data_IF_890307904973
#
_entry.id   IF_890307904973
#
_cell.length_a   1.000
_cell.length_b   1.000
_cell.length_c   1.000
_cell.angle_alpha   90.00
_cell.angle_beta   90.00
_cell.angle_gamma   90.00
#
_symmetry.space_group_name_H-M   'P 1'
#
loop_
_entity.id
_entity.type
_entity.pdbx_description
1 polymer ?
#
# COMPACT_ATOMS: atom_id res chain seq x y z
N UNK A 1 8.83 4.12 -27.59
CA UNK A 1 9.93 3.25 -27.33
C UNK A 1 8.92 2.33 -28.31
N UNK A 2 7.99 3.00 -29.31
CA UNK A 2 7.17 1.82 -30.14
C UNK A 2 8.23 1.12 -31.03
N UNK A 3 9.65 1.34 -31.82
CA UNK A 3 10.15 1.65 -33.02
C UNK A 3 10.99 0.04 -32.94
N UNK A 4 11.22 -0.41 -31.86
CA UNK A 4 12.03 -1.97 -31.49
C UNK A 4 11.69 -3.08 -31.06
N UNK A 5 10.08 -2.79 -31.21
CA UNK A 5 9.04 -4.41 -31.08
C UNK A 5 8.84 -4.67 -32.50
N UNK A 6 8.44 -3.41 -33.53
CA UNK A 6 8.07 -3.82 -35.00
C UNK A 6 9.27 -4.82 -35.54
N UNK A 7 10.72 -4.18 -35.79
CA UNK A 7 11.09 -4.83 -36.24
C UNK A 7 11.94 -6.02 -35.74
N UNK A 8 11.32 -6.65 -34.52
CA UNK A 8 11.28 -7.83 -34.29
C UNK A 8 10.12 -8.85 -34.72
N UNK A 9 9.18 -8.10 -34.97
CA UNK A 9 8.06 -9.08 -36.01
C UNK A 9 8.48 -8.67 -37.46
N UNK A 10 9.33 -8.29 -37.79
CA UNK A 10 9.28 -8.46 -38.90
C UNK A 10 10.71 -9.37 -39.76
N UNK A 11 11.46 -9.41 -38.38
CA UNK A 11 12.62 -10.79 -38.17
C UNK A 11 11.96 -12.16 -38.51
N UNK A 12 10.83 -12.42 -37.54
CA UNK A 12 10.61 -13.62 -37.20
C UNK A 12 9.67 -14.29 -38.59
N UNK A 13 9.30 -13.41 -39.54
CA UNK A 13 8.41 -13.50 -40.63
C UNK A 13 9.16 -14.41 -41.80
N UNK A 14 10.36 -13.85 -42.01
CA UNK A 14 11.64 -14.48 -43.31
C UNK A 14 12.22 -15.31 -42.52
N UNK A 15 12.09 -15.89 -41.77
CA UNK A 15 13.17 -17.33 -41.37
C UNK A 15 12.53 -18.75 -41.84
N UNK A 16 10.58 -18.74 -42.13
CA UNK A 16 10.22 -19.82 -42.14
C UNK A 16 10.07 -20.94 -43.75
N UNK A 17 11.43 -20.51 -44.37
CA UNK A 17 11.51 -21.32 -45.01
C UNK A 17 12.83 -22.32 -45.71
N UNK A 18 13.20 -23.04 -44.66
CA UNK A 18 14.15 -24.31 -44.94
C UNK A 18 13.62 -25.63 -44.08
N UNK A 19 12.45 -26.23 -44.87
CA UNK A 19 12.65 -27.48 -44.34
C UNK A 19 13.57 -28.16 -45.05
N UNK A 20 14.95 -28.84 -43.95
CA UNK A 20 15.52 -29.84 -44.68
C UNK A 20 15.51 -31.10 -43.65
N UNK A 21 15.38 -32.16 -44.18
CA UNK A 21 15.52 -33.72 -43.39
C UNK A 21 16.01 -34.02 -41.70
N UNK A 22 15.00 -34.50 -41.24
CA UNK A 22 15.86 -35.42 -40.26
C UNK A 22 15.54 -36.76 -40.23
N UNK A 23 17.10 -37.13 -40.21
CA UNK A 23 17.44 -38.57 -39.41
C UNK A 23 17.11 -38.33 -38.35
N UNK A 24 16.30 -39.62 -37.69
CA UNK A 24 16.79 -40.05 -36.59
C UNK A 24 16.97 -39.48 -35.09
N UNK A 25 17.06 -38.52 -34.90
CA UNK A 25 17.21 -38.21 -33.16
C UNK A 25 16.28 -37.63 -32.98
N UNK A 26 16.02 -37.88 -31.40
CA UNK A 26 14.79 -37.65 -30.22
C UNK A 26 15.07 -35.91 -30.24
N UNK A 27 13.61 -35.68 -30.80
CA UNK A 27 13.19 -34.13 -31.24
C UNK A 27 13.56 -33.31 -30.29
N UNK A 28 14.60 -32.49 -30.10
CA UNK A 28 15.17 -31.77 -28.92
C UNK A 28 14.04 -30.97 -28.20
N UNK A 29 12.90 -30.73 -28.67
CA UNK A 29 12.01 -30.16 -27.57
C UNK A 29 11.42 -31.20 -26.67
N UNK A 30 11.72 -32.09 -26.73
CA UNK A 30 11.13 -33.22 -25.63
C UNK A 30 12.67 -33.52 -24.54
N UNK A 31 13.50 -32.65 -24.94
CA UNK A 31 14.62 -32.44 -24.10
C UNK A 31 14.26 -31.49 -22.86
N UNK A 32 13.45 -30.55 -23.33
CA UNK A 32 13.35 -29.39 -22.57
C UNK A 32 12.72 -29.59 -20.58
N UNK A 33 13.65 -29.13 -19.88
CA UNK A 33 13.31 -29.44 -18.62
C UNK A 33 11.69 -29.22 -18.15
N UNK A 34 11.00 -30.33 -17.65
CA UNK A 34 9.51 -30.12 -17.23
C UNK A 34 9.89 -29.85 -15.77
N UNK A 35 10.69 -29.59 -14.94
CA UNK A 35 10.67 -29.20 -13.76
C UNK A 35 10.35 -27.80 -13.39
N UNK A 36 10.25 -27.55 -11.62
CA UNK A 36 9.82 -26.45 -11.53
C UNK A 36 11.56 -25.57 -11.44
N UNK A 37 11.81 -24.28 -12.07
CA UNK A 37 13.15 -23.31 -11.95
C UNK A 37 12.88 -22.39 -10.91
N UNK A 38 13.59 -22.33 -10.15
CA UNK A 38 13.82 -21.12 -9.01
C UNK A 38 14.69 -20.06 -9.64
N UNK A 39 15.24 -19.17 -8.16
CA UNK A 39 15.93 -17.92 -8.24
C UNK A 39 17.23 -18.83 -8.59
N UNK A 40 17.61 -19.96 -8.76
CA UNK A 40 19.00 -20.43 -8.28
C UNK A 40 19.22 -20.41 -10.04
N UNK A 41 18.32 -20.29 -11.32
CA UNK A 41 18.42 -20.97 -12.27
C UNK A 41 17.33 -19.92 -13.03
N UNK A 42 16.66 -19.19 -12.15
CA UNK A 42 16.16 -17.67 -12.84
C UNK A 42 16.50 -16.58 -13.03
N UNK A 43 16.35 -16.47 -14.32
CA UNK A 43 16.96 -14.37 -14.39
C UNK A 43 15.09 -14.14 -14.71
N UNK A 44 14.87 -13.41 -13.84
CA UNK A 44 13.37 -12.74 -13.75
C UNK A 44 13.56 -11.17 -13.57
N UNK A 45 12.84 -10.73 -14.89
CA UNK A 45 12.35 -9.33 -15.22
C UNK A 45 10.93 -8.92 -15.44
N UNK A 46 10.24 -7.93 -14.34
CA UNK A 46 9.25 -7.72 -14.26
C UNK A 46 8.79 -6.07 -13.53
N UNK A 47 7.65 -5.67 -13.65
CA UNK A 47 7.63 -4.61 -13.68
C UNK A 47 7.24 -3.97 -12.13
N UNK A 48 7.03 -5.38 -11.90
CA UNK A 48 6.63 -4.92 -10.56
C UNK A 48 7.24 -5.92 -9.24
N UNK A 49 8.32 -5.40 -8.32
CA UNK A 49 8.85 -6.57 -7.86
C UNK A 49 8.35 -7.93 -7.21
N UNK A 50 8.77 -8.76 -7.38
CA UNK A 50 8.13 -10.31 -7.13
C UNK A 50 8.36 -10.73 -5.94
N UNK A 51 7.61 -11.63 -5.19
CA UNK A 51 8.16 -12.87 -4.40
C UNK A 51 9.64 -13.01 -4.25
N UNK A 52 10.22 -13.31 -3.62
CA UNK A 52 11.56 -14.30 -3.56
C UNK A 52 11.74 -15.63 -3.50
N UNK A 53 10.50 -15.99 -3.49
CA UNK A 53 10.11 -17.39 -3.89
C UNK A 53 9.19 -17.46 -4.87
N UNK A 54 9.54 -16.42 -5.91
CA UNK A 54 9.04 -16.67 -7.42
C UNK A 54 9.58 -18.04 -8.10
N UNK A 55 8.99 -18.66 -8.90
CA UNK A 55 9.44 -20.00 -9.92
C UNK A 55 8.68 -19.97 -11.00
N UNK A 56 8.82 -20.48 -11.79
CA UNK A 56 8.25 -21.23 -13.29
C UNK A 56 8.28 -22.44 -13.74
N UNK A 57 7.40 -23.08 -14.57
CA UNK A 57 7.83 -24.32 -15.21
C UNK A 57 7.32 -24.25 -16.50
N UNK A 58 8.20 -24.90 -17.77
CA UNK A 58 7.72 -24.77 -19.38
C UNK A 58 7.36 -26.12 -19.43
N UNK A 59 6.06 -26.27 -19.28
CA UNK A 59 5.87 -28.15 -20.16
C UNK A 59 5.26 -27.70 -21.53
N UNK A 60 6.36 -28.36 -22.15
CA UNK A 60 6.24 -28.40 -23.76
C UNK A 60 4.73 -29.07 -24.06
N UNK A 61 4.02 -28.93 -25.34
CA UNK A 61 3.21 -29.41 -25.62
C UNK A 61 3.05 -30.12 -26.89
N UNK A 62 4.26 -29.21 -27.86
CA UNK A 62 4.45 -30.02 -29.00
C UNK A 62 6.22 -28.96 -29.22
N UNK A 63 6.38 -29.12 -30.83
CA UNK A 63 7.62 -28.11 -31.16
C UNK A 63 7.69 -26.78 -31.01
N UNK A 64 6.28 -26.40 -31.12
CA UNK A 64 6.31 -25.01 -31.53
C UNK A 64 5.15 -24.55 -30.01
N UNK A 65 4.45 -25.30 -29.43
CA UNK A 65 3.94 -24.66 -28.26
C UNK A 65 4.52 -25.42 -26.74
N UNK A 66 4.01 -24.38 -25.79
CA UNK A 66 4.22 -24.62 -24.40
C UNK A 66 3.50 -24.58 -23.43
N UNK A 67 3.03 -24.95 -22.02
CA UNK A 67 2.35 -24.23 -21.19
C UNK A 67 3.58 -23.92 -20.48
N UNK A 68 3.54 -22.09 -20.21
CA UNK A 68 4.10 -21.62 -19.34
C UNK A 68 3.27 -21.54 -17.84
N UNK A 69 3.99 -22.42 -16.54
CA UNK A 69 3.10 -22.02 -15.29
C UNK A 69 4.22 -21.10 -14.41
N UNK A 70 3.50 -19.63 -13.89
CA UNK A 70 4.45 -18.82 -13.10
C UNK A 70 3.88 -18.94 -11.40
N UNK A 71 4.30 -19.34 -11.30
CA UNK A 71 4.24 -19.53 -9.13
C UNK A 71 4.91 -18.12 -9.04
N UNK A 72 3.91 -17.40 -8.25
CA UNK A 72 3.87 -15.78 -7.57
C UNK A 72 5.26 -15.03 -8.06
N UNK A 73 5.07 -14.73 -9.40
CA UNK A 73 5.28 -13.88 -10.05
C UNK A 73 4.84 -13.10 -10.95
N UNK A 74 3.46 -13.14 -10.64
CA UNK A 74 2.36 -11.75 -10.74
C UNK A 74 1.31 -11.50 -9.73
N UNK A 75 1.74 -10.50 -8.65
CA UNK A 75 1.41 -9.95 -7.51
C UNK A 75 -0.25 -10.03 -7.97
N UNK A 76 -0.58 -10.41 -6.65
CA UNK A 76 -2.10 -10.87 -6.68
C UNK A 76 -2.48 -12.29 -7.14
N UNK A 77 -1.46 -12.83 -7.76
CA UNK A 77 -1.95 -14.57 -7.89
C UNK A 77 -0.64 -15.03 -7.71
N UNK A 78 -1.16 -16.35 -7.00
CA UNK A 78 -0.27 -17.34 -6.52
C UNK A 78 0.01 -18.20 -7.72
N UNK A 79 -0.56 -18.72 -8.83
CA UNK A 79 -0.16 -19.06 -10.16
C UNK A 79 -1.08 -19.06 -11.10
N UNK A 80 0.36 -18.70 -12.25
CA UNK A 80 -1.09 -18.22 -13.57
C UNK A 80 -0.36 -19.31 -14.97
N UNK A 81 -0.83 -20.10 -15.15
CA UNK A 81 -0.37 -20.64 -16.55
C UNK A 81 -0.70 -19.69 -17.90
N UNK A 82 0.11 -20.00 -18.52
CA UNK A 82 0.13 -19.06 -19.91
C UNK A 82 0.08 -19.74 -20.92
N UNK A 83 -0.29 -20.31 -22.40
CA UNK A 83 -0.19 -21.00 -23.13
C UNK A 83 1.09 -20.09 -24.10
N UNK A 84 2.06 -20.88 -24.70
CA UNK A 84 2.94 -19.83 -24.90
C UNK A 84 3.71 -20.32 -26.35
N UNK A 85 3.70 -19.83 -27.07
CA UNK A 85 4.44 -20.22 -28.51
C UNK A 85 6.34 -20.07 -28.27
N UNK A 86 6.94 -21.42 -28.85
CA UNK A 86 8.40 -21.58 -28.38
C UNK A 86 8.82 -21.87 -29.58
N UNK A 87 9.80 -21.29 -30.03
CA UNK A 87 10.98 -21.81 -31.46
C UNK A 87 12.31 -22.00 -30.36
N UNK A 88 12.94 -22.87 -31.15
CA UNK A 88 14.39 -23.58 -31.01
C UNK A 88 15.24 -22.93 -31.73
N UNK A 89 16.37 -21.91 -31.24
CA UNK A 89 17.41 -21.37 -31.61
C UNK A 89 18.44 -21.86 -32.21
N UNK A 90 19.66 -21.70 -32.80
CA UNK A 90 20.54 -22.38 -33.52
C UNK A 90 21.26 -22.26 -32.44
N UNK A 91 21.60 -21.71 -31.31
CA UNK A 91 22.38 -22.13 -30.41
C UNK A 91 22.08 -22.84 -29.32
N UNK A 92 21.12 -24.07 -29.37
CA UNK A 92 20.17 -24.80 -28.96
C UNK A 92 18.99 -24.47 -27.60
N UNK A 93 18.94 -23.13 -27.49
CA UNK A 93 18.42 -22.01 -26.58
C UNK A 93 16.83 -22.33 -27.25
N UNK A 94 15.94 -22.27 -25.78
CA UNK A 94 14.33 -22.47 -26.90
C UNK A 94 13.69 -21.40 -25.91
N UNK A 95 13.64 -20.35 -27.09
CA UNK A 95 12.25 -19.03 -27.21
C UNK A 95 11.40 -18.84 -26.72
N UNK A 96 10.70 -18.77 -25.71
CA UNK A 96 9.26 -18.47 -25.38
C UNK A 96 8.21 -16.90 -25.56
N UNK A 97 7.58 -16.85 -25.86
CA UNK A 97 6.57 -15.61 -25.81
C UNK A 97 5.21 -16.21 -25.31
N UNK A 98 4.43 -15.52 -24.79
CA UNK A 98 2.71 -15.52 -24.67
C UNK A 98 1.75 -14.69 -23.94
N UNK A 99 1.05 -14.40 -23.71
CA UNK A 99 -0.16 -13.57 -23.20
C UNK A 99 -1.48 -13.88 -22.83
N UNK A 100 -1.71 -13.75 -21.67
CA UNK A 100 -3.21 -14.07 -20.59
C UNK A 100 -3.15 -12.87 -19.75
N UNK A 101 -5.13 -12.97 -20.40
CA UNK A 101 -5.78 -11.67 -19.57
C UNK A 101 -6.29 -12.87 -18.56
N UNK A 102 -5.87 -12.11 -17.11
CA UNK A 102 -6.26 -12.96 -15.59
C UNK A 102 -7.09 -11.81 -14.79
N UNK A 103 -9.41 -12.83 -14.90
CA UNK A 103 -9.65 -11.48 -13.96
C UNK A 103 -9.43 -12.12 -12.60
N UNK A 104 -10.23 -10.45 -11.83
CA UNK A 104 -10.76 -11.17 -10.33
C UNK A 104 -11.56 -12.06 -9.84
N UNK A 105 -11.45 -12.78 -8.81
CA UNK A 105 -11.88 -13.91 -8.27
C UNK A 105 -12.89 -13.51 -8.06
N UNK A 106 -13.16 -12.10 -7.37
CA UNK A 106 -14.10 -11.92 -6.42
C UNK A 106 -14.89 -11.17 -6.58
N UNK A 107 -16.53 -10.49 -6.92
CA UNK A 107 -17.10 -9.32 -6.93
C UNK A 107 -16.60 -8.08 -6.66
N UNK A 108 -15.94 -7.94 -5.38
CA UNK A 108 -15.30 -7.06 -4.86
C UNK A 108 -14.33 -6.35 -5.63
N UNK A 109 -13.13 -7.01 -5.76
CA UNK A 109 -12.27 -6.63 -6.89
C UNK A 109 -12.59 -6.16 -7.90
N UNK A 110 -13.57 -6.95 -9.05
CA UNK A 110 -14.03 -6.95 -10.12
C UNK A 110 -14.84 -5.06 -10.40
N UNK A 111 -15.27 -4.18 -8.80
CA UNK A 111 -15.58 -2.65 -8.90
C UNK A 111 -14.43 -2.26 -9.37
N UNK A 112 -13.29 -2.68 -9.33
CA UNK A 112 -12.00 -1.92 -9.28
C UNK A 112 -11.07 -2.34 -10.39
N UNK A 113 -11.19 -3.50 -10.62
CA UNK A 113 -10.41 -3.86 -11.51
C UNK A 113 -10.65 -5.27 -12.22
N UNK A 114 -10.94 -5.03 -13.67
CA UNK A 114 -11.65 -5.62 -14.49
C UNK A 114 -10.72 -7.03 -15.26
N UNK A 115 -9.37 -6.84 -15.17
CA UNK A 115 -8.38 -7.54 -15.70
C UNK A 115 -7.01 -7.27 -15.30
N UNK A 116 -6.07 -8.40 -15.35
CA UNK A 116 -4.64 -7.99 -15.79
C UNK A 116 -4.15 -9.09 -16.37
N UNK A 117 -3.65 -8.38 -17.74
CA UNK A 117 -2.94 -8.56 -18.66
C UNK A 117 -1.78 -8.74 -18.23
N UNK A 118 -1.24 -9.89 -18.93
CA UNK A 118 -0.05 -10.78 -18.60
C UNK A 118 0.80 -10.65 -19.79
N UNK A 119 2.00 -9.84 -20.35
CA UNK A 119 2.96 -10.77 -20.84
C UNK A 119 3.96 -11.31 -20.64
N UNK A 120 4.62 -12.74 -21.67
CA UNK A 120 5.50 -13.23 -21.06
C UNK A 120 6.66 -13.15 -22.34
N UNK A 121 8.00 -13.36 -21.90
CA UNK A 121 8.90 -13.60 -22.88
C UNK A 121 10.27 -13.95 -22.75
N UNK A 122 10.87 -15.13 -23.05
CA UNK A 122 12.14 -15.98 -22.15
C UNK A 122 12.89 -16.62 -23.39
N UNK A 123 13.80 -16.75 -22.44
CA UNK A 123 14.88 -18.19 -22.84
C UNK A 123 15.00 -19.24 -21.95
N UNK A 124 14.60 -20.68 -22.60
CA UNK A 124 15.14 -22.02 -21.54
C UNK A 124 15.97 -22.50 -22.12
N UNK A 125 17.18 -22.96 -21.26
CA UNK A 125 18.29 -23.98 -22.12
C UNK A 125 18.09 -25.61 -21.75
N UNK A 126 18.39 -26.33 -22.32
CA UNK A 126 18.19 -27.90 -21.98
C UNK A 126 18.97 -27.76 -20.48
N UNK A 127 19.75 -27.01 -19.83
CA UNK A 127 20.36 -27.51 -18.69
C UNK A 127 19.29 -27.37 -17.35
N UNK A 128 18.05 -26.31 -18.38
CA UNK A 128 16.99 -25.74 -17.18
C UNK A 128 17.63 -24.25 -16.56
N UNK A 129 18.65 -23.62 -17.32
CA UNK A 129 18.19 -22.06 -16.84
C UNK A 129 17.39 -21.25 -17.54
N UNK A 130 16.73 -20.40 -17.38
CA UNK A 130 16.14 -19.41 -18.09
C UNK A 130 16.24 -17.99 -17.43
N UNK A 131 15.98 -17.21 -18.64
CA UNK A 131 15.92 -15.88 -18.19
C UNK A 131 14.18 -15.47 -19.24
N UNK A 132 13.39 -14.85 -17.93
CA UNK A 132 12.25 -14.39 -18.23
C UNK A 132 12.06 -12.89 -18.00
N UNK A 133 11.57 -12.10 -19.21
CA UNK A 133 10.64 -10.72 -18.80
C UNK A 133 8.93 -11.24 -18.93
N UNK A 134 8.26 -10.56 -17.60
CA UNK A 134 6.97 -10.61 -17.36
C UNK A 134 6.35 -9.26 -16.77
N UNK A 135 5.74 -9.01 -17.70
CA UNK A 135 4.95 -7.44 -17.85
C UNK A 135 3.39 -7.45 -17.52
N UNK A 136 2.77 -7.10 -16.54
CA UNK A 136 1.48 -6.90 -16.48
C UNK A 136 0.69 -5.20 -16.84
N UNK A 137 -0.26 -5.50 -17.28
CA UNK A 137 -0.92 -4.04 -17.33
C UNK A 137 -2.25 -4.18 -16.82
N UNK A 138 -2.81 -3.80 -15.40
CA UNK A 138 -3.93 -3.71 -14.83
C UNK A 138 -4.87 -2.97 -15.68
N UNK A 139 -5.86 -2.80 -15.92
CA UNK A 139 -7.09 -2.42 -16.60
C UNK A 139 -8.39 -2.47 -15.87
N UNK A 140 -9.09 -1.30 -15.51
CA UNK A 140 -9.95 -1.25 -14.44
C UNK A 140 -10.35 0.12 -14.19
N UNK A 141 -10.96 0.53 -13.70
CA UNK A 141 -11.66 2.18 -12.51
C UNK A 141 -10.76 2.21 -12.14
N UNK A 142 -9.81 1.51 -10.88
CA UNK A 142 -8.62 1.76 -9.97
C UNK A 142 -7.58 3.03 -11.42
N UNK A 143 -7.35 2.47 -12.12
CA UNK A 143 -6.26 2.66 -13.70
C UNK A 143 -6.53 4.13 -13.31
N UNK A 144 -6.26 5.37 -12.91
CA UNK A 144 -6.49 6.69 -13.24
C UNK A 144 -5.87 7.53 -12.13
N UNK A 145 -5.60 8.99 -11.87
CA UNK A 145 -5.49 9.93 -11.06
C UNK A 145 -6.74 10.63 -10.37
N UNK A 146 -6.50 10.23 -8.83
CA UNK A 146 -7.42 10.29 -8.57
C UNK A 146 -6.81 11.67 -7.55
N UNK A 147 -7.85 12.98 -7.39
CA UNK A 147 -7.53 13.67 -6.74
C UNK A 147 -7.78 13.29 -4.78
N UNK A 148 -6.86 13.87 -4.05
CA UNK A 148 -7.53 13.94 -2.66
C UNK A 148 -8.93 15.11 -2.05
N UNK A 149 -9.63 14.48 -1.40
CA UNK A 149 -10.71 15.11 -1.25
C UNK A 149 -10.33 16.66 -0.67
N UNK A 150 -10.80 17.41 -0.64
CA UNK A 150 -10.73 19.10 -0.66
C UNK A 150 -11.26 19.38 0.84
N UNK A 151 -11.73 19.25 1.01
CA UNK A 151 -13.13 19.29 2.55
C UNK A 151 -13.44 18.11 3.08
N UNK A 152 -13.56 18.47 4.39
CA UNK A 152 -14.46 17.61 5.19
C UNK A 152 -16.13 17.87 5.07
N UNK A 153 -16.75 16.78 4.48
CA UNK A 153 -17.92 16.53 3.87
C UNK A 153 -18.79 16.19 5.32
N UNK A 154 -19.85 16.50 5.74
CA UNK A 154 -21.11 15.86 6.37
C UNK A 154 -22.14 15.76 6.18
N UNK A 155 -23.14 14.84 6.09
CA UNK A 155 -24.32 14.24 6.29
C UNK A 155 -25.41 15.42 6.36
N UNK A 156 -25.27 15.51 7.63
CA UNK A 156 -25.90 16.40 7.96
C UNK A 156 -24.90 17.85 8.95
N UNK A 157 -25.12 19.14 8.80
CA UNK A 157 -24.01 19.82 9.78
C UNK A 157 -24.25 19.68 11.73
N UNK A 158 -25.25 18.86 12.04
CA UNK A 158 -25.94 19.07 13.36
C UNK A 158 -25.42 17.87 13.51
N UNK A 159 -25.29 16.80 12.90
CA UNK A 159 -25.20 15.32 13.38
C UNK A 159 -23.57 14.63 13.17
N UNK A 160 -23.01 15.96 12.78
CA UNK A 160 -21.82 15.78 12.57
C UNK A 160 -20.92 14.57 12.16
N UNK A 161 -21.84 13.88 11.22
CA UNK A 161 -21.61 12.63 10.70
C UNK A 161 -20.80 12.60 9.45
N UNK A 162 -19.18 13.01 9.32
CA UNK A 162 -18.63 12.91 8.39
C UNK A 162 -18.65 11.87 6.72
N UNK A 163 -19.36 12.38 5.94
CA UNK A 163 -18.97 11.27 4.51
C UNK A 163 -18.28 11.46 3.36
N UNK A 164 -16.80 12.57 3.63
CA UNK A 164 -16.32 12.46 2.75
C UNK A 164 -15.39 13.48 3.42
N UNK A 165 -14.00 12.99 3.03
CA UNK A 165 -12.51 13.84 3.60
C UNK A 165 -11.30 13.43 3.36
N UNK A 166 -10.80 14.71 3.35
CA UNK A 166 -8.77 14.36 3.02
C UNK A 166 -8.39 13.27 3.74
N UNK A 167 -8.58 13.06 5.03
CA UNK A 167 -8.42 12.76 6.19
C UNK A 167 -9.53 11.94 6.95
N UNK A 168 -9.60 10.26 7.27
CA UNK A 168 -10.45 9.86 7.23
C UNK A 168 -10.77 9.24 9.02
N UNK A 169 -11.16 9.50 9.97
CA UNK A 169 -11.16 8.44 11.58
C UNK A 169 -12.82 8.18 11.65
N UNK A 170 -12.72 7.16 11.24
CA UNK A 170 -14.20 6.63 11.81
C UNK A 170 -14.18 5.66 12.95
N UNK A 171 -14.43 6.36 14.85
CA UNK A 171 -14.53 5.33 15.64
C UNK A 171 -15.71 4.95 16.13
N UNK A 172 -16.30 3.87 16.13
CA UNK A 172 -17.49 3.71 16.98
C UNK A 172 -17.26 2.81 17.80
N UNK A 173 -17.67 3.17 19.22
CA UNK A 173 -17.76 2.33 20.55
C UNK A 173 -18.36 2.38 21.85
N UNK A 174 -19.01 1.53 21.78
CA UNK A 174 -20.62 1.76 23.10
C UNK A 174 -20.10 2.48 24.02
N UNK A 175 -18.43 2.47 24.52
CA UNK A 175 -17.82 3.20 25.50
C UNK A 175 -18.35 3.97 26.80
N UNK A 176 -18.70 3.96 27.70
CA UNK A 176 -19.41 5.47 28.59
C UNK A 176 -20.84 4.21 29.05
N UNK A 177 -21.13 5.20 30.19
CA UNK A 177 -22.18 5.08 30.88
C UNK A 177 -23.59 5.95 30.66
N UNK A 178 -24.63 4.99 30.50
CA UNK A 178 -25.92 5.62 30.26
C UNK A 178 -26.09 6.73 29.07
N UNK A 179 -26.43 8.07 29.32
CA UNK A 179 -26.62 8.94 28.11
C UNK A 179 -25.25 9.31 27.44
N UNK A 180 -24.26 9.00 28.09
CA UNK A 180 -22.68 9.05 27.61
C UNK A 180 -22.33 8.15 26.55
N UNK A 181 -22.77 6.98 26.69
CA UNK A 181 -22.52 6.04 26.55
C UNK A 181 -22.34 6.12 24.62
N UNK A 182 -20.46 5.95 24.15
CA UNK A 182 -20.11 6.36 22.25
C UNK A 182 -19.69 8.13 21.99
N UNK A 183 -20.12 8.57 23.40
CA UNK A 183 -19.62 9.97 22.84
C UNK A 183 -18.37 10.52 22.92
N UNK A 184 -17.59 9.79 23.14
CA UNK A 184 -16.00 9.86 23.19
C UNK A 184 -15.42 9.59 22.33
N UNK A 185 -15.85 8.73 21.66
CA UNK A 185 -15.52 7.47 20.72
C UNK A 185 -16.03 8.64 19.42
N UNK A 186 -17.18 8.87 19.25
CA UNK A 186 -17.49 9.59 18.25
C UNK A 186 -17.36 11.24 18.09
N UNK A 187 -16.70 11.99 19.25
CA UNK A 187 -15.92 13.08 19.30
C UNK A 187 -14.88 13.02 18.65
N UNK A 188 -13.77 12.18 19.47
CA UNK A 188 -12.35 11.29 18.66
C UNK A 188 -13.21 11.41 17.22
N UNK A 189 -13.89 10.70 16.84
CA UNK A 189 -13.98 10.47 15.26
C UNK A 189 -14.21 11.52 14.57
N UNK A 190 -14.33 12.71 14.84
CA UNK A 190 -14.77 13.95 14.12
C UNK A 190 -13.57 14.96 14.47
N UNK A 191 -13.22 15.14 15.82
CA UNK A 191 -11.92 15.56 15.78
C UNK A 191 -10.82 15.31 15.33
N UNK A 192 -10.64 14.07 15.29
CA UNK A 192 -9.05 13.24 14.68
C UNK A 192 -9.60 13.08 13.02
N UNK A 193 -10.76 13.18 12.59
CA UNK A 193 -11.12 13.52 10.96
C UNK A 193 -10.40 14.35 10.70
N UNK A 194 -10.64 16.00 11.55
CA UNK A 194 -10.63 17.18 10.85
C UNK A 194 -9.07 17.48 10.92
N UNK A 195 -8.69 17.08 12.13
CA UNK A 195 -7.11 16.98 12.62
C UNK A 195 -6.29 16.50 11.23
N UNK A 196 -6.98 14.92 11.31
CA UNK A 196 -6.43 14.42 10.16
C UNK A 196 -6.68 14.81 8.59
N UNK A 197 -7.46 15.31 8.59
CA UNK A 197 -7.55 16.09 7.37
C UNK A 197 -6.83 17.25 7.28
N UNK A 198 -6.24 18.17 8.47
CA UNK A 198 -5.21 19.16 8.25
C UNK A 198 -4.49 18.84 7.46
N UNK A 199 -3.74 17.95 8.40
CA UNK A 199 -2.34 17.36 7.68
C UNK A 199 -2.22 16.24 6.67
N UNK A 200 -3.49 15.74 6.14
CA UNK A 200 -3.53 15.67 4.60
C UNK A 200 -3.61 16.42 3.49
N UNK A 201 -4.21 17.57 3.45
CA UNK A 201 -4.50 18.55 2.39
C UNK A 201 -2.89 19.54 2.33
N UNK A 202 -1.87 19.32 3.73
CA UNK A 202 -1.01 20.59 3.43
C UNK A 202 0.14 19.20 3.07
N UNK A 203 -0.26 17.85 2.97
CA UNK A 203 0.86 16.79 2.16
C UNK A 203 0.31 16.69 0.48
N UNK A 204 -0.69 15.54 0.28
CA UNK A 204 -0.89 15.12 -0.65
C UNK A 204 -2.17 15.84 -1.24
N UNK A 205 -1.55 15.88 -2.65
CA UNK A 205 -2.58 16.47 -3.45
C UNK A 205 -3.47 15.49 -4.19
N UNK A 206 -2.94 14.30 -4.90
CA UNK A 206 -3.32 13.31 -5.94
C UNK A 206 -2.48 12.03 -5.90
N UNK A 207 -3.39 10.82 -6.14
CA UNK A 207 -2.36 9.61 -6.57
C UNK A 207 -2.96 9.26 -7.76
N UNK A 208 -1.85 8.71 -8.63
CA UNK A 208 -2.06 7.75 -9.68
C UNK A 208 -2.03 6.79 -9.46
N UNK A 209 -2.91 5.50 -9.68
CA UNK A 209 -2.73 4.24 -9.62
C UNK A 209 -2.51 3.96 -11.41
N UNK A 210 -1.34 3.41 -11.59
CA UNK A 210 -0.97 3.63 -13.20
C UNK A 210 -1.10 2.23 -13.79
N UNK A 211 -1.73 1.60 -14.92
CA UNK A 211 -1.80 0.88 -15.86
C UNK A 211 -0.57 -0.04 -15.56
N UNK A 212 0.96 -0.17 -15.29
CA UNK A 212 2.14 -1.03 -15.16
C UNK A 212 2.35 -1.20 -13.53
N UNK A 213 1.35 -0.87 -12.76
CA UNK A 213 1.38 -1.03 -11.21
C UNK A 213 2.18 -0.34 -10.44
N UNK A 214 2.27 0.47 -11.38
CA UNK A 214 3.40 1.98 -10.34
C UNK A 214 2.41 2.68 -9.71
N UNK A 215 2.57 3.41 -8.40
CA UNK A 215 1.62 4.43 -7.82
C UNK A 215 2.92 5.65 -8.10
N UNK A 216 1.70 6.85 -8.30
CA UNK A 216 2.64 8.00 -8.56
C UNK A 216 2.19 9.62 -8.07
N UNK A 217 2.47 10.26 -6.86
CA UNK A 217 1.37 10.85 -5.79
C UNK A 217 1.91 12.45 -6.49
N UNK A 218 1.55 13.54 -6.28
CA UNK A 218 1.69 14.86 -6.03
C UNK A 218 1.17 15.05 -5.20
N UNK A 219 2.55 15.81 -4.11
CA UNK A 219 2.93 15.74 -2.36
C UNK A 219 3.49 17.09 -2.43
N UNK A 220 3.66 17.55 -1.02
CA UNK A 220 3.81 19.17 -0.90
C UNK A 220 5.50 18.96 -0.50
N UNK A 221 6.42 19.99 -1.21
CA UNK A 221 7.54 20.09 -0.86
C UNK A 221 8.24 20.52 0.42
N UNK A 222 7.47 20.22 1.34
CA UNK A 222 7.46 20.63 2.73
C UNK A 222 5.98 20.80 3.52
N UNK A 223 5.87 20.14 4.69
CA UNK A 223 4.93 20.31 4.93
C UNK A 223 5.46 21.20 6.30
N UNK A 224 3.84 22.31 6.05
CA UNK A 224 4.41 23.45 7.13
C UNK A 224 3.27 23.19 7.88
N UNK A 225 3.01 22.68 8.66
CA UNK A 225 1.21 22.82 9.69
C UNK A 225 1.97 23.05 11.39
N UNK A 226 1.29 23.85 11.66
CA UNK A 226 1.34 24.48 13.05
C UNK A 226 0.49 23.90 13.83
N UNK A 227 0.95 23.64 15.34
CA UNK A 227 0.47 23.04 16.53
C UNK A 227 -1.01 24.37 16.20
N UNK A 228 -1.18 25.97 16.14
CA UNK A 228 -2.45 26.45 16.37
C UNK A 228 -3.49 25.80 15.18
N UNK A 229 -2.96 25.77 13.63
CA UNK A 229 -3.59 24.87 12.38
C UNK A 229 -3.91 23.95 13.25
N UNK A 230 -4.14 22.70 13.91
CA UNK A 230 -3.83 21.71 14.18
C UNK A 230 -5.48 21.71 15.26
N UNK A 231 -4.99 22.93 15.97
CA UNK A 231 -6.14 23.34 16.66
C UNK A 231 -7.59 23.91 16.18
N UNK A 232 -7.40 24.86 15.38
CA UNK A 232 -8.65 25.37 14.63
C UNK A 232 -8.93 23.70 13.70
N UNK A 233 -8.07 23.43 12.79
CA UNK A 233 -8.69 22.35 12.42
C UNK A 233 -9.53 21.13 13.14
N UNK A 234 -9.18 20.67 14.71
CA UNK A 234 -9.86 20.08 15.22
C UNK A 234 -11.00 20.95 15.63
N UNK A 235 -11.31 22.28 16.04
CA UNK A 235 -12.88 23.21 15.62
C UNK A 235 -13.41 23.31 14.63
N UNK A 236 -12.97 22.48 13.68
CA UNK A 236 -13.54 22.40 12.34
C UNK A 236 -12.83 23.18 10.99
N UNK A 237 -11.87 23.81 11.32
CA UNK A 237 -11.30 25.07 10.47
C UNK A 237 -9.60 24.34 9.59
N UNK A 238 -9.99 23.59 8.66
CA UNK A 238 -8.97 23.81 7.99
C UNK A 238 -7.79 24.79 7.30
N UNK A 239 -6.44 24.29 7.50
CA UNK A 239 -5.69 25.29 6.98
C UNK A 239 -5.79 25.67 5.08
N UNK A 240 -5.30 26.88 4.70
CA UNK A 240 -5.26 26.91 3.60
C UNK A 240 -4.14 26.05 2.35
N UNK A 241 -4.45 25.64 1.55
CA UNK A 241 -3.65 25.03 0.84
C UNK A 241 -2.96 26.18 -0.64
N UNK A 242 -3.31 27.50 0.01
CA UNK A 242 -3.05 28.30 -1.11
C UNK A 242 -0.95 28.79 -0.75
N UNK A 243 -0.08 28.41 -2.25
CA UNK A 243 1.34 28.83 -1.56
C UNK A 243 2.10 27.39 -1.61
N UNK A 244 1.39 26.35 -1.24
CA UNK A 244 1.57 25.37 -1.83
C UNK A 244 2.69 24.81 -2.69
N UNK A 245 3.74 24.24 -2.96
CA UNK A 245 4.83 23.87 -3.44
C UNK A 245 4.52 22.47 -3.56
N UNK A 246 3.47 21.80 -5.20
CA UNK A 246 3.60 20.55 -5.18
C UNK A 246 4.51 20.12 -6.08
N UNK A 247 5.21 18.57 -5.58
CA UNK A 247 5.87 18.03 -6.28
C UNK A 247 5.48 16.67 -6.93
N UNK A 248 5.53 16.12 -7.87
CA UNK A 248 5.48 14.96 -8.36
C UNK A 248 6.61 13.59 -7.61
N UNK A 249 5.81 12.96 -7.50
CA UNK A 249 7.15 11.66 -6.91
C UNK A 249 7.50 11.30 -8.35
N UNK A 250 8.78 11.06 -7.79
CA UNK A 250 9.26 9.63 -9.11
C UNK A 250 8.55 8.18 -8.99
N UNK A 251 8.60 7.94 -10.26
CA UNK A 251 8.05 6.63 -10.68
C UNK A 251 8.88 5.07 -9.71
N UNK A 252 8.68 4.20 -9.65
CA UNK A 252 9.28 3.17 -9.06
C UNK A 252 9.53 3.19 -7.71
N UNK A 253 8.83 4.14 -6.70
CA UNK A 253 8.87 4.43 -5.22
C UNK A 253 7.71 2.99 -4.88
N UNK A 254 6.60 2.54 -5.44
CA UNK A 254 5.54 2.01 -4.33
C UNK A 254 4.77 1.50 -6.05
N UNK A 255 4.30 0.28 -5.77
CA UNK A 255 3.40 -0.26 -6.22
C UNK A 255 1.89 -1.00 -6.01
N UNK A 256 1.13 -1.07 -6.60
CA UNK A 256 -0.48 -1.87 -6.13
C UNK A 256 -0.55 -3.01 -6.87
N UNK A 257 -1.65 -3.78 -6.24
CA UNK A 257 -2.06 -4.62 -6.83
C UNK A 257 -3.42 -4.84 -6.04
N UNK A 258 -4.47 -6.03 -6.58
CA UNK A 258 -5.92 -6.59 -6.37
C UNK A 258 -5.62 -7.66 -5.59
N UNK A 259 -5.79 -7.98 -4.36
CA UNK A 259 -5.93 -9.67 -4.40
C UNK A 259 -7.50 -9.95 -3.12
N UNK A 260 -8.11 -10.61 -3.62
CA UNK A 260 -8.88 -10.77 -2.74
C UNK A 260 -10.17 -9.91 -2.69
N UNK A 261 -10.37 -8.95 -1.66
CA UNK A 261 -10.97 -8.01 -1.24
C UNK A 261 -9.96 -6.51 -1.16
N UNK A 262 -8.56 -6.67 -1.06
CA UNK A 262 -8.19 -5.31 -0.51
C UNK A 262 -7.20 -5.10 -2.03
N UNK A 263 -6.99 -3.51 -1.42
CA UNK A 263 -6.00 -3.27 -2.76
C UNK A 263 -4.07 -2.98 -1.58
N UNK A 264 -3.41 -3.95 -2.49
CA UNK A 264 -2.35 -4.21 -1.57
C UNK A 264 -1.52 -3.39 -1.97
N UNK A 265 -0.22 -2.45 -1.11
CA UNK A 265 0.78 -1.33 -1.82
C UNK A 265 2.06 -1.96 -1.07
N UNK A 266 3.17 -2.20 -1.99
CA UNK A 266 4.02 -2.37 -2.42
C UNK A 266 5.09 -1.18 -2.33
N UNK A 267 6.18 -1.27 -1.19
CA UNK A 267 6.92 -0.30 -1.20
C UNK A 267 8.25 -0.68 -1.81
N UNK A 268 8.55 -0.06 -2.95
CA UNK A 268 10.17 -0.14 -3.26
C UNK A 268 11.23 0.35 -2.12
N UNK A 269 11.34 0.09 -0.73
CA UNK A 269 12.00 0.43 0.40
C UNK A 269 13.32 0.62 -0.29
N UNK A 270 13.88 0.03 -1.47
CA UNK A 270 15.60 0.54 -1.88
C UNK A 270 15.24 1.86 -2.26
N UNK A 271 14.61 1.69 -3.20
CA UNK A 271 14.47 3.15 -3.99
C UNK A 271 13.81 4.39 -2.89
N UNK A 272 12.75 4.23 -2.44
CA UNK A 272 12.84 5.16 -1.16
C UNK A 272 13.87 6.12 -0.60
N UNK A 273 14.89 4.87 -0.17
CA UNK A 273 16.10 5.19 0.56
C UNK A 273 16.83 5.97 -0.26
N UNK A 274 17.14 5.33 -1.28
CA UNK A 274 18.26 5.83 -2.16
C UNK A 274 17.19 7.70 -2.82
N UNK A 275 16.33 7.89 -2.68
CA UNK A 275 15.89 8.89 -3.37
C UNK A 275 15.40 9.97 -1.94
N UNK A 276 15.29 9.50 -0.67
CA UNK A 276 14.83 10.12 0.26
C UNK A 276 16.92 10.46 0.71
N UNK A 277 18.07 9.69 0.82
CA UNK A 277 19.25 10.22 0.72
C UNK A 277 20.26 10.91 0.03
N UNK A 278 19.02 10.99 -1.55
CA UNK A 278 20.52 11.87 -2.75
C UNK A 278 20.59 12.90 -2.41
N UNK A 279 20.15 13.93 -1.46
CA UNK A 279 20.51 15.27 -0.86
C UNK A 279 21.15 15.41 0.23
N UNK A 280 21.35 13.99 0.91
CA UNK A 280 21.92 14.30 2.08
C UNK A 280 23.82 14.16 2.25
N UNK A 281 24.20 15.38 2.11
CA UNK A 281 25.82 15.38 2.28
C UNK A 281 26.32 14.96 3.09
N UNK A 282 25.43 14.41 4.05
CA UNK A 282 26.28 14.16 5.86
C UNK A 282 25.82 12.28 6.59
N UNK A 283 25.23 11.95 5.88
CA UNK A 283 23.86 11.20 6.81
C UNK A 283 25.52 9.95 6.68
N UNK A 284 25.21 9.13 7.81
CA UNK A 284 25.90 8.29 8.61
C UNK A 284 25.09 7.08 8.60
N UNK A 285 23.68 7.17 7.61
CA UNK A 285 22.78 6.25 7.27
C UNK A 285 23.05 5.77 6.00
N UNK A 286 23.67 4.70 5.32
CA UNK A 286 23.92 4.75 3.89
C UNK A 286 22.40 4.13 3.31
N UNK A 287 21.96 3.81 2.21
CA UNK A 287 21.16 3.07 1.53
C UNK A 287 21.51 1.64 1.97
N UNK A 288 22.67 1.42 1.56
CA UNK A 288 23.34 -0.52 1.86
C UNK A 288 22.87 -0.51 3.13
N UNK A 289 23.57 0.26 4.38
CA UNK A 289 23.33 -0.29 5.34
C UNK A 289 21.60 -0.40 6.04
N UNK A 290 20.91 0.17 5.48
CA UNK A 290 19.41 -0.33 5.99
C UNK A 290 18.44 -1.28 4.72
N UNK A 291 19.42 -1.35 3.51
CA UNK A 291 18.94 -2.43 2.80
C UNK A 291 19.53 -4.11 3.36
N UNK A 292 20.41 -4.22 4.03
CA UNK A 292 20.86 -4.95 4.63
C UNK A 292 20.29 -4.91 5.93
N UNK A 293 19.57 -4.26 6.74
CA UNK A 293 18.70 -4.64 8.15
C UNK A 293 17.78 -5.31 7.54
N UNK A 294 16.86 -4.71 6.32
CA UNK A 294 15.93 -5.54 5.94
C UNK A 294 15.95 -6.97 5.54
N UNK A 295 17.12 -6.76 4.55
CA UNK A 295 17.13 -8.38 4.49
C UNK A 295 17.42 -9.38 5.81
N UNK A 296 18.18 -8.35 6.90
CA UNK A 296 18.24 -9.17 7.92
C UNK A 296 17.20 -9.84 8.76
N UNK A 297 15.70 -8.76 8.95
CA UNK A 297 15.04 -8.78 9.05
C UNK A 297 13.76 -9.69 8.91
N UNK A 298 13.77 -9.63 7.63
CA UNK A 298 12.79 -10.74 6.12
C UNK A 298 13.43 -12.20 6.27
N UNK A 299 14.68 -12.57 7.14
CA UNK A 299 15.15 -13.60 7.41
C UNK A 299 14.66 -14.43 8.93
N UNK A 300 14.54 -13.17 9.63
CA UNK A 300 14.43 -13.74 11.25
C UNK A 300 12.61 -13.96 11.17
N UNK A 301 12.45 -15.02 12.67
CA UNK A 301 11.47 -15.34 13.26
C UNK A 301 10.46 -14.12 13.41
N UNK A 302 10.05 -14.21 13.77
CA UNK A 302 8.91 -13.22 14.93
C UNK A 302 9.47 -13.06 15.89
N UNK A 303 9.80 -14.24 16.86
CA UNK A 303 10.02 -14.15 18.25
C UNK A 303 11.79 -13.70 18.44
N UNK A 304 12.22 -13.92 17.36
CA UNK A 304 13.76 -13.12 17.37
C UNK A 304 13.83 -11.61 16.68
N UNK A 305 12.78 -10.75 15.52
CA UNK A 305 12.79 -9.37 15.91
C UNK A 305 11.98 -9.04 17.07
N UNK A 306 11.29 -9.77 17.89
CA UNK A 306 10.42 -8.93 18.90
C UNK A 306 11.87 -8.77 20.59
N UNK A 307 12.90 -9.59 19.90
CA UNK A 307 14.13 -9.84 21.04
C UNK A 307 15.21 -8.54 20.71
N UNK A 308 15.17 -8.48 19.23
CA UNK A 308 15.40 -7.26 18.96
C UNK A 308 14.85 -5.79 19.23
N UNK A 309 13.92 -5.68 19.10
CA UNK A 309 13.38 -4.88 19.12
C UNK A 309 13.51 -4.20 20.79
N UNK A 310 13.42 -5.89 21.97
CA UNK A 310 12.84 -5.00 23.10
C UNK A 310 14.41 -5.08 23.79
N UNK A 311 15.87 -5.14 23.18
CA UNK A 311 17.40 -4.95 23.08
C UNK A 311 17.17 -3.13 22.35
N UNK A 312 16.77 -3.14 21.84
CA UNK A 312 17.00 -1.75 21.00
C UNK A 312 15.31 -0.91 22.58
N UNK A 313 14.63 -0.94 22.90
CA UNK A 313 13.56 -0.51 23.95
C UNK A 313 14.68 -0.65 25.04
N UNK A 314 15.17 -1.30 25.41
CA UNK A 314 16.30 -1.69 26.71
C UNK A 314 16.98 -0.37 26.71
N UNK A 315 17.71 0.32 25.19
CA UNK A 315 18.69 0.89 25.73
C UNK A 315 18.24 2.23 25.48
N UNK A 316 17.48 2.54 25.63
CA UNK A 316 16.38 4.17 25.80
C UNK A 316 16.77 4.33 27.18
N UNK A 317 17.23 5.93 27.25
CA UNK A 317 17.11 6.20 28.60
C UNK A 317 15.81 6.25 29.57
N UNK A 318 16.19 5.73 30.61
CA UNK A 318 14.78 5.52 31.66
C UNK A 318 13.85 6.40 31.57
N UNK A 319 13.67 7.74 31.37
CA UNK A 319 12.72 8.79 31.30
C UNK A 319 11.79 8.79 30.01
N UNK A 320 12.70 8.21 28.97
CA UNK A 320 11.99 7.93 27.90
C UNK A 320 10.63 7.10 27.59
N UNK A 321 9.40 7.53 26.99
CA UNK A 321 8.15 6.94 26.95
C UNK A 321 8.11 5.66 26.59
N UNK A 322 8.73 6.10 25.11
CA UNK A 322 9.11 4.63 24.28
C UNK A 322 9.20 3.79 25.14
N UNK A 323 10.02 3.51 26.31
CA UNK A 323 10.29 2.62 26.84
C UNK A 323 9.15 1.47 27.45
N UNK A 324 8.40 2.28 27.83
CA UNK A 324 7.35 1.61 27.94
C UNK A 324 6.42 0.75 27.08
N UNK A 325 6.43 0.82 25.68
CA UNK A 325 6.09 0.03 24.42
C UNK A 325 6.42 -2.03 24.97
N UNK A 326 5.25 -2.48 25.60
CA UNK A 326 5.13 -3.60 25.88
C UNK A 326 5.02 -4.34 24.18
N UNK A 327 6.04 -4.77 23.77
CA UNK A 327 5.96 -5.46 22.48
C UNK A 327 6.24 -7.13 23.01
N UNK A 328 5.49 -7.46 23.93
CA UNK A 328 4.98 -8.86 24.55
C UNK A 328 3.83 -9.28 24.21
N UNK A 329 3.18 -8.17 24.14
CA UNK A 329 1.55 -8.01 23.52
C UNK A 329 1.42 -8.01 22.31
N UNK A 330 2.35 -8.14 21.72
CA UNK A 330 2.51 -8.71 19.86
C UNK A 330 2.86 -9.86 19.98
N UNK A 331 1.78 -11.18 19.76
CA UNK A 331 1.94 -12.49 19.02
C UNK A 331 3.14 -12.82 17.99
N UNK A 332 4.29 -13.57 17.83
CA UNK A 332 4.60 -13.87 17.44
C UNK A 332 4.78 -13.83 15.64
N UNK A 333 3.06 -14.32 15.36
CA UNK A 333 2.54 -14.73 14.06
C UNK A 333 2.37 -13.52 13.83
N UNK A 334 1.73 -12.15 14.72
CA UNK A 334 1.55 -11.05 14.32
C UNK A 334 2.45 -10.06 13.72
N UNK A 335 3.86 -10.22 14.47
CA UNK A 335 5.33 -9.63 13.79
C UNK A 335 5.30 -10.03 12.44
N UNK A 336 5.60 -11.86 12.13
CA UNK A 336 6.09 -12.15 10.84
C UNK A 336 4.52 -12.08 9.75
N UNK A 337 3.30 -11.38 10.40
CA UNK A 337 2.16 -11.09 9.18
C UNK A 337 2.75 -9.40 9.36
N UNK A 338 2.83 -9.00 9.94
CA UNK A 338 3.46 -7.81 9.34
C UNK A 338 5.13 -7.38 8.68
N UNK A 339 5.86 -8.21 9.15
CA UNK A 339 6.57 -8.72 8.12
C UNK A 339 6.05 -8.55 6.42
N UNK A 340 5.51 -9.80 6.59
CA UNK A 340 4.49 -10.27 5.62
C UNK A 340 4.39 -8.98 4.90
N UNK A 341 3.76 -8.15 5.38
CA UNK A 341 3.41 -6.92 4.59
C UNK A 341 4.03 -6.08 3.72
N UNK A 342 5.64 -6.12 4.50
CA UNK A 342 6.64 -5.00 4.33
C UNK A 342 7.44 -5.61 2.89
N UNK A 343 6.86 -7.56 2.46
CA UNK A 343 7.17 -7.96 1.10
C UNK A 343 6.38 -8.26 0.69
N UNK A 344 5.43 -8.09 1.08
CA UNK A 344 4.05 -8.38 0.49
C UNK A 344 2.88 -7.10 -0.45
N UNK A 345 3.22 -6.27 0.45
CA UNK A 345 2.48 -5.24 0.21
C UNK A 345 1.47 -5.00 1.61
N UNK A 346 1.32 -4.21 2.34
CA UNK A 346 0.16 -3.47 2.97
C UNK A 346 -1.35 -3.56 2.48
N UNK A 347 -1.98 -4.49 3.00
CA UNK A 347 -3.38 -4.85 2.45
C UNK A 347 -4.41 -3.66 3.17
N UNK A 348 -4.69 -2.62 1.69
CA UNK A 348 -5.58 -1.37 2.38
C UNK A 348 -7.53 -2.51 2.11
N UNK A 349 -8.04 -2.05 2.96
CA UNK A 349 -9.69 -2.00 2.43
C UNK A 349 -9.99 -0.62 1.62
N UNK A 350 -10.69 -0.97 0.88
CA UNK A 350 -11.54 0.01 0.46
C UNK A 350 -13.08 0.09 0.49
N UNK A 351 -13.45 1.08 -0.56
CA UNK A 351 -14.78 1.54 -0.51
C UNK A 351 -15.18 2.43 -1.84
N UNK A 352 -15.80 1.65 -3.01
CA UNK A 352 -16.20 2.85 -4.13
C UNK A 352 -17.69 3.10 -3.43
N UNK A 353 -18.15 4.53 -3.36
CA UNK A 353 -19.18 5.15 -3.32
C UNK A 353 -19.00 6.40 -3.96
N UNK A 354 -20.80 6.61 -4.78
CA UNK A 354 -20.81 7.41 -5.66
C UNK A 354 -21.62 8.62 -4.19
N UNK A 355 -21.15 9.94 -4.00
CA UNK A 355 -21.85 10.86 -2.91
C UNK A 355 -22.44 12.01 -3.96
N UNK A 356 -23.90 12.37 -3.42
CA UNK A 356 -24.00 13.67 -3.74
C UNK A 356 -22.99 15.15 -2.55
N UNK A 357 -22.50 15.80 -3.03
CA UNK A 357 -21.96 16.99 -2.15
C UNK A 357 -22.76 18.36 -2.39
N UNK A 358 -23.68 18.07 -1.51
CA UNK A 358 -24.40 19.75 -1.16
C UNK A 358 -24.43 20.78 -0.57
N UNK A 359 -24.21 21.83 -0.98
CA UNK A 359 -24.57 22.99 0.30
C UNK A 359 -26.27 23.36 0.80
N UNK A 360 -26.09 23.30 1.83
CA UNK A 360 -27.46 22.85 2.36
C UNK A 360 -28.12 22.30 1.89
N UNK A 361 -29.30 22.05 0.65
CA UNK A 361 -30.13 21.21 0.02
C UNK A 361 -29.55 22.07 -1.74
N UNK A 362 -29.25 22.42 -1.78
CA UNK A 362 -28.43 22.52 -3.56
C UNK A 362 -27.08 21.75 -3.77
N UNK A 363 -27.39 20.52 -4.71
CA UNK A 363 -26.62 20.33 -5.39
C UNK A 363 -25.15 20.47 -5.56
N UNK A 364 -24.20 20.83 -4.91
CA UNK A 364 -23.00 21.32 -6.03
C UNK A 364 -22.07 20.30 -6.75
N UNK A 365 -21.79 19.43 -6.31
CA UNK A 365 -21.15 18.00 -7.21
C UNK A 365 -21.50 16.98 -6.96
N UNK A 366 -21.40 15.68 -7.95
CA UNK A 366 -21.50 14.10 -7.61
C UNK A 366 -20.14 13.88 -7.55
N UNK A 367 -19.42 13.08 -6.37
CA UNK A 367 -17.89 12.49 -6.73
C UNK A 367 -18.61 10.81 -6.54
N UNK A 368 -17.93 10.32 -7.34
CA UNK A 368 -16.94 8.90 -7.15
C UNK A 368 -16.13 8.75 -6.26
N UNK A 369 -15.88 8.66 -4.94
CA UNK A 369 -15.30 8.32 -4.13
C UNK A 369 -14.15 6.81 -4.07
N UNK A 370 -12.97 7.14 -3.83
CA UNK A 370 -12.53 5.50 -3.51
C UNK A 370 -11.70 5.87 -2.18
N UNK A 371 -12.29 5.10 -1.04
CA UNK A 371 -12.45 5.25 0.18
C UNK A 371 -11.48 4.51 0.32
N UNK A 372 -9.82 4.79 0.48
CA UNK A 372 -9.26 3.58 1.15
C UNK A 372 -8.63 3.66 2.30
N UNK A 373 -8.47 2.63 3.32
CA UNK A 373 -8.44 2.69 4.56
C UNK A 373 -8.10 1.27 5.39
N UNK A 374 -7.16 1.76 6.74
CA UNK A 374 -6.62 0.45 7.75
C UNK A 374 -7.91 0.24 8.32
N UNK A 375 -8.27 -1.22 8.86
CA UNK A 375 -9.27 -1.42 10.15
C UNK A 375 -9.03 -1.59 11.31
N UNK A 376 -9.93 -2.06 12.07
CA UNK A 376 -9.38 -2.13 13.84
C UNK A 376 -9.05 -3.73 13.85
N UNK A 377 -8.96 -4.75 12.79
CA UNK A 377 -8.36 -5.85 12.69
C UNK A 377 -6.56 -5.77 12.45
N UNK A 378 -5.94 -4.51 12.06
CA UNK A 378 -4.74 -4.13 11.61
C UNK A 378 -4.16 -3.18 13.23
N UNK A 379 -4.92 -2.40 13.82
CA UNK A 379 -4.49 -1.78 14.66
C UNK A 379 -4.88 -3.14 16.14
N UNK A 380 -5.59 -3.61 16.42
CA UNK A 380 -5.61 -5.13 17.42
C UNK A 380 -4.44 -5.34 17.54
N UNK A 381 -3.66 -5.59 16.64
CA UNK A 381 -2.06 -5.61 16.88
C UNK A 381 -1.50 -5.70 17.74
N UNK A 382 -1.34 -4.13 17.83
CA UNK A 382 -0.49 -3.52 17.99
C UNK A 382 -1.10 -2.07 19.32
N UNK A 383 -2.28 -1.99 19.21
CA UNK A 383 -2.84 -1.41 20.10
C UNK A 383 -2.56 -1.76 22.15
N UNK A 384 -2.84 -3.31 22.26
CA UNK A 384 -2.50 -3.12 23.43
C UNK A 384 -0.83 -2.86 24.05
N UNK A 385 -0.20 -3.37 23.34
CA UNK A 385 1.38 -3.00 23.36
C UNK A 385 1.60 -1.39 23.46
N UNK A 386 0.69 -0.28 23.40
CA UNK A 386 0.69 0.87 23.71
C UNK A 386 0.09 1.41 24.99
N UNK A 387 -1.13 1.02 25.11
CA UNK A 387 -1.51 0.97 26.60
C UNK A 387 -0.49 1.33 27.88
N UNK A 388 0.80 0.30 28.38
CA UNK A 388 1.42 0.79 29.58
C UNK A 388 2.08 2.71 29.00
N UNK A 389 2.18 3.34 27.77
CA UNK A 389 2.52 4.44 27.81
C UNK A 389 1.38 5.41 27.98
N UNK A 390 -0.21 5.28 27.94
CA UNK A 390 -1.18 5.95 27.81
C UNK A 390 -0.84 6.95 29.82
N UNK A 391 -0.80 6.16 30.65
CA UNK A 391 -0.32 7.02 31.66
C UNK A 391 0.64 8.41 31.41
N UNK A 392 1.76 8.21 30.56
CA UNK A 392 2.49 9.35 30.25
C UNK A 392 2.26 10.03 29.85
N UNK A 393 1.40 10.01 28.70
CA UNK A 393 0.72 11.08 27.45
C UNK A 393 -0.18 11.23 28.04
N UNK A 394 -0.90 11.24 29.08
CA UNK A 394 -2.10 11.55 29.91
C UNK A 394 -1.29 13.16 30.60
N UNK A 395 0.00 12.35 31.43
CA UNK A 395 0.71 13.60 32.31
C UNK A 395 1.19 14.32 31.37
N UNK A 396 1.85 14.40 30.26
CA UNK A 396 2.62 15.25 29.30
C UNK A 396 1.15 15.80 28.82
N UNK A 397 0.50 15.40 28.11
CA UNK A 397 -0.75 16.74 27.84
C UNK A 397 -1.50 17.57 28.86
N UNK A 398 -1.35 16.73 29.65
CA UNK A 398 -1.86 18.13 31.36
C UNK A 398 -0.64 19.03 31.83
N UNK A 399 0.19 18.45 31.67
CA UNK A 399 1.73 19.29 31.81
C UNK A 399 1.59 20.22 30.49
N UNK A 400 1.22 20.21 29.16
CA UNK A 400 1.49 21.30 28.45
C UNK A 400 0.55 22.41 28.64
N UNK A 401 0.62 23.20 27.99
CA UNK A 401 0.29 24.64 27.62
C UNK A 401 0.59 25.13 26.50
N UNK A 402 -0.49 25.61 25.96
CA UNK A 402 -0.81 26.10 24.39
C UNK A 402 -1.54 28.14 24.75
N UNK A 403 -0.66 28.78 23.89
CA UNK A 403 -1.11 30.12 23.60
C UNK A 403 -2.13 29.79 22.59
N UNK A 404 -3.56 30.24 23.12
CA UNK A 404 -4.65 29.96 22.14
C UNK A 404 -5.57 31.61 22.52
N UNK A 405 -5.51 32.23 21.66
CA UNK A 405 -6.38 33.90 21.37
C UNK A 405 -5.49 34.82 22.51
N UNK A 406 -4.63 34.33 22.85
CA UNK A 406 -3.38 35.63 23.77
C UNK A 406 -4.04 35.17 25.13
N UNK A 407 -4.39 34.23 25.52
CA UNK A 407 -4.26 33.36 26.59
C UNK A 407 -3.31 32.11 26.90
N UNK A 408 -2.94 31.82 27.58
CA UNK A 408 -2.26 30.50 28.40
C UNK A 408 -3.19 29.77 28.64
N UNK A 409 -3.73 28.04 27.79
CA UNK A 409 -5.25 27.57 28.23
C UNK A 409 -3.96 26.24 28.50
N UNK A 410 -4.38 25.13 29.43
CA UNK A 410 -4.09 23.69 29.34
C UNK A 410 -4.52 23.06 28.48
N UNK A 411 -3.07 22.19 27.35
CA UNK A 411 -3.47 21.55 25.92
C UNK A 411 -4.77 20.97 26.69
N UNK A 412 -4.87 19.64 27.91
CA UNK A 412 -5.65 18.76 27.91
C UNK A 412 -6.99 19.63 28.25
N UNK A 413 -7.09 20.27 28.78
CA UNK A 413 -8.63 20.88 29.00
C UNK A 413 -9.23 21.42 27.87
N UNK A 414 -8.52 21.63 26.86
CA UNK A 414 -9.08 21.57 25.24
C UNK A 414 -9.49 20.44 24.44
N UNK A 415 -8.97 19.27 24.48
CA UNK A 415 -8.41 17.82 24.67
C UNK A 415 -9.92 17.21 25.18
N UNK A 416 -10.13 17.48 26.52
CA UNK A 416 -11.29 17.30 27.29
C UNK A 416 -12.39 17.36 26.62
N UNK A 417 -12.88 18.80 26.41
CA UNK A 417 -13.66 19.59 25.67
C UNK A 417 -14.14 18.99 24.65
N UNK A 418 -13.00 18.96 23.52
CA UNK A 418 -13.27 18.31 22.29
C UNK A 418 -13.70 16.96 22.20
N UNK A 419 -13.52 15.86 23.17
CA UNK A 419 -13.61 14.52 23.00
C UNK A 419 -14.52 13.88 23.88
N UNK A 420 -14.42 14.70 24.98
CA UNK A 420 -14.99 13.98 26.20
C UNK A 420 -14.47 13.10 27.28
N UNK A 421 -13.30 13.10 26.90
CA UNK A 421 -12.38 11.97 27.18
C UNK A 421 -11.80 12.69 29.06
N UNK A 422 -11.78 11.56 29.82
CA UNK A 422 -11.42 12.19 31.02
C UNK A 422 -9.80 12.07 31.37
N UNK A 423 -9.27 10.90 30.70
CA UNK A 423 -7.68 10.64 30.72
C UNK A 423 -7.78 9.91 29.72
N UNK A 424 -6.23 10.07 28.79
CA UNK A 424 -5.48 9.03 27.97
C UNK A 424 -5.74 7.50 27.93
N UNK A 425 -5.96 7.34 29.41
CA UNK A 425 -6.22 5.75 29.67
C UNK A 425 -7.00 5.23 29.44
N UNK A 426 -8.76 6.13 29.14
CA UNK A 426 -9.44 5.80 28.69
C UNK A 426 -9.68 5.06 27.84
N UNK A 427 -8.87 5.42 26.72
CA UNK A 427 -8.74 4.86 25.24
C UNK A 427 -8.44 3.05 25.40
N UNK A 428 -8.25 2.85 26.17
CA UNK A 428 -8.11 1.16 26.56
C UNK A 428 -9.16 0.50 26.70
N UNK A 429 -10.09 1.39 27.35
CA UNK A 429 -11.35 0.84 27.50
C UNK A 429 -12.69 1.32 26.74
N UNK A 430 -12.30 2.51 25.66
CA UNK A 430 -12.77 2.47 24.30
C UNK A 430 -12.53 1.27 23.74
N UNK A 431 -11.39 1.42 23.21
CA UNK A 431 -10.86 0.48 21.78
C UNK A 431 -11.02 -1.23 22.66
N UNK A 432 -11.10 -1.76 23.70
CA UNK A 432 -11.77 -2.63 24.13
C UNK A 432 -12.89 -2.88 23.70
N UNK A 433 -14.27 -2.43 23.43
CA UNK A 433 -15.67 -2.63 23.02
C UNK A 433 -15.90 -1.85 21.70
N UNK A 434 -14.86 -1.25 21.32
CA UNK A 434 -14.92 -0.58 19.66
C UNK A 434 -15.30 -1.97 18.34
N UNK A 435 -16.62 -1.78 18.20
CA UNK A 435 -16.99 -2.31 17.10
C UNK A 435 -16.45 -2.06 15.96
N UNK A 436 -16.58 -0.59 15.23
CA UNK A 436 -15.85 -0.32 14.11
C UNK A 436 -14.41 0.74 14.52
N UNK A 437 -13.47 0.51 13.83
CA UNK A 437 -12.39 1.51 13.77
C UNK A 437 -11.92 1.47 12.26
N UNK A 438 -11.68 2.66 11.52
CA UNK A 438 -11.11 2.76 10.25
C UNK A 438 -10.36 4.34 10.15
N UNK A 439 -9.22 4.32 9.94
CA UNK A 439 -8.49 5.20 9.47
C UNK A 439 -7.71 5.17 8.32
N UNK A 440 -8.02 5.82 6.89
CA UNK A 440 -8.06 6.50 5.58
C UNK A 440 -8.07 7.85 5.52
N UNK A 441 -8.27 7.43 4.21
CA UNK A 441 -8.07 8.80 3.18
C UNK A 441 -9.38 8.44 2.11
N UNK A 442 -9.66 9.81 1.42
CA UNK A 442 -10.92 9.55 0.31
C UNK A 442 -10.34 10.25 -1.09
N UNK A 443 -10.31 9.17 -1.87
CA UNK A 443 -9.55 9.72 -3.40
C UNK A 443 -10.96 9.91 -4.41
N UNK A 444 -11.22 10.76 -4.64
CA UNK A 444 -12.03 11.70 -5.53
C UNK A 444 -11.57 11.37 -7.30
N UNK A 445 -12.68 10.43 -8.20
CA UNK A 445 -12.07 10.85 -9.82
C UNK A 445 -12.59 12.00 -10.08
N UNK A 446 -12.45 13.31 -9.91
CA UNK A 446 -13.11 14.85 -10.25
C UNK A 446 -14.47 14.38 -11.05
N UNK A 447 -15.25 13.51 -10.79
CA UNK A 447 -16.18 13.45 -11.71
C UNK A 447 -17.09 14.60 -11.43
N UNK A 448 -17.20 15.34 -12.64
CA UNK A 448 -17.57 16.66 -13.23
C UNK A 448 -18.92 15.84 -13.89
N UNK A 449 -20.29 15.79 -13.24
CA UNK A 449 -21.49 15.95 -14.14
C UNK A 449 -22.70 16.99 -13.51
N UNK A 450 -22.77 18.34 -14.68
CA UNK A 450 -23.96 18.70 -14.64
C UNK A 450 -24.11 18.35 -15.80
#
# INVERSE_FOLDING_TARGET
>A
MKKNLFYLFALICSMSLFTACSDDDDENWKKVPNQIITAENLELETNIPTSSDASMKLAMTDAQNGILTLNKVVRGADEIEINVTVVEQTDGTFKFQGEKSVTPATKAAWVLLSSTNVKVSGTITLEGKAAVTVSTEFVGDIVKKYQLCDAVYYADSKDRTNIYAPGRLTWVSPYGEGGNAGIAADNISTVGTNVLSAAMIQLLKDVEFKADGSIVASYAEEINITMDQMIMAGMGQLPSTDGIVWKSSPANLAYWYVKGEHIYVVLNIPAIVTEALKDAEDSQVTPEAILQIIEMVKSMSGADIKNLLGQLLAGLEDDNMLKKLDISKISDSDIEKLIGYVIDGFPLNYRTTQLEIKNEEELVRTVNDLSIYLDKDLFDIFMPALYPMLPDVDMLLKNTNIEFWGQSIPLWNMIQMLTALNSMTEIEGIWNVTTRFNLGISLGDNSYKK
#
